data_IF_179647183836
#
_entry.id   IF_179647183836
#
_cell.length_a   1.000
_cell.length_b   1.000
_cell.length_c   1.000
_cell.angle_alpha   90.00
_cell.angle_beta   90.00
_cell.angle_gamma   90.00
#
_symmetry.space_group_name_H-M   'P 1'
#
loop_
_entity.id
_entity.type
_entity.pdbx_description
1 polymer ?
#
# COMPACT_ATOMS: atom_id res chain seq x y z
N UNK A 1 -23.00 7.30 4.53
CA UNK A 1 -21.96 6.49 3.91
C UNK A 1 -21.94 6.33 2.54
N UNK A 2 -23.23 5.71 1.97
CA UNK A 2 -23.09 6.49 0.30
C UNK A 2 -22.88 7.57 -0.53
N UNK A 3 -23.57 8.46 0.55
CA UNK A 3 -23.37 9.74 -0.63
C UNK A 3 -22.03 10.32 0.49
N UNK A 4 -21.18 9.86 1.06
CA UNK A 4 -19.93 10.58 1.40
C UNK A 4 -19.14 10.16 0.26
N UNK A 5 -18.50 8.82 -0.06
CA UNK A 5 -17.76 8.78 -1.22
C UNK A 5 -18.13 9.17 -2.22
N UNK A 6 -18.94 9.32 -2.96
CA UNK A 6 -19.64 10.21 -4.03
C UNK A 6 -19.15 12.00 -3.95
N UNK A 7 -19.48 12.47 -3.01
CA UNK A 7 -19.38 13.57 -2.24
C UNK A 7 -17.89 14.04 -2.09
N UNK A 8 -17.03 12.79 -1.75
CA UNK A 8 -15.72 13.07 -1.51
C UNK A 8 -15.14 13.32 -2.93
N UNK A 9 -15.69 12.08 -4.04
CA UNK A 9 -14.89 11.99 -5.87
C UNK A 9 -15.64 13.67 -6.11
N UNK A 10 -16.55 14.14 -6.01
CA UNK A 10 -17.49 15.00 -6.43
C UNK A 10 -16.81 16.70 -5.70
N UNK A 11 -15.77 16.66 -4.49
CA UNK A 11 -14.97 17.32 -3.77
C UNK A 11 -13.57 17.28 -4.62
N UNK A 12 -13.32 16.01 -4.78
CA UNK A 12 -12.24 15.58 -5.38
C UNK A 12 -11.74 16.76 -6.54
N UNK A 13 -12.80 16.76 -7.23
CA UNK A 13 -13.20 17.31 -8.53
C UNK A 13 -13.36 18.62 -9.08
N UNK A 14 -14.11 19.02 -7.39
CA UNK A 14 -14.33 20.78 -7.80
C UNK A 14 -13.00 21.57 -6.68
N UNK A 15 -12.05 20.79 -6.03
CA UNK A 15 -11.39 21.70 -5.44
C UNK A 15 -10.27 21.49 -5.43
N UNK A 16 -9.56 22.68 -6.18
CA UNK A 16 -8.14 23.17 -6.30
C UNK A 16 -7.54 22.22 -7.34
N UNK A 17 -6.88 23.17 -8.74
CA UNK A 17 -5.48 22.54 -8.73
C UNK A 17 -4.83 21.46 -8.58
N UNK A 18 -4.85 20.42 -9.68
CA UNK A 18 -4.18 19.39 -9.29
C UNK A 18 -4.49 18.04 -10.29
N UNK A 19 -5.64 17.98 -9.99
CA UNK A 19 -7.05 16.77 -10.64
C UNK A 19 -7.72 17.53 -11.60
N UNK A 20 -8.15 18.78 -11.43
CA UNK A 20 -9.08 19.40 -12.61
C UNK A 20 -8.46 19.50 -13.73
N UNK A 21 -8.54 18.61 -15.01
CA UNK A 21 -8.48 18.35 -16.31
C UNK A 21 -9.18 17.14 -16.76
N UNK A 22 -10.00 16.99 -16.31
CA UNK A 22 -10.55 16.07 -16.81
C UNK A 22 -12.25 16.36 -16.75
N UNK A 23 -12.74 17.39 -17.83
CA UNK A 23 -14.32 17.79 -18.24
C UNK A 23 -15.12 16.05 -18.42
N UNK A 24 -16.25 16.29 -17.11
CA UNK A 24 -16.70 14.73 -16.95
C UNK A 24 -17.68 14.63 -18.26
N UNK A 25 -17.75 15.49 -19.37
CA UNK A 25 -18.65 15.24 -20.40
C UNK A 25 -18.06 14.20 -21.57
N UNK A 26 -17.01 13.97 -22.02
CA UNK A 26 -16.28 13.14 -22.70
C UNK A 26 -15.41 12.18 -21.89
N UNK A 27 -15.62 11.48 -21.43
CA UNK A 27 -14.87 10.43 -21.02
C UNK A 27 -15.32 9.00 -22.02
N UNK A 28 -14.14 8.70 -22.65
CA UNK A 28 -14.18 7.52 -23.80
C UNK A 28 -14.65 6.20 -22.84
N UNK A 29 -15.86 5.50 -23.22
CA UNK A 29 -16.28 4.30 -23.09
C UNK A 29 -14.80 3.08 -23.13
N UNK A 30 -13.73 3.10 -24.05
CA UNK A 30 -12.82 2.32 -24.37
C UNK A 30 -11.70 2.56 -23.53
N UNK A 31 -11.06 1.71 -22.90
CA UNK A 31 -10.30 1.32 -21.45
C UNK A 31 -8.72 2.10 -22.21
N UNK A 32 -8.23 1.64 -23.05
CA UNK A 32 -6.88 2.42 -23.69
C UNK A 32 -7.60 3.85 -24.32
N UNK A 33 -8.34 4.39 -24.89
CA UNK A 33 -8.71 5.83 -24.98
C UNK A 33 -9.07 6.43 -23.99
N UNK A 34 -9.58 6.19 -23.10
CA UNK A 34 -9.57 6.50 -21.36
C UNK A 34 -7.66 7.39 -21.35
N UNK A 35 -7.14 6.22 -21.10
CA UNK A 35 -5.62 6.07 -21.01
C UNK A 35 -5.13 7.28 -21.33
N UNK A 36 -5.53 7.32 -22.69
CA UNK A 36 -4.70 7.76 -23.53
C UNK A 36 -5.07 9.91 -23.89
N UNK A 37 -6.30 9.74 -22.73
CA UNK A 37 -7.10 11.10 -22.45
C UNK A 37 -6.45 11.61 -21.13
N UNK A 38 -6.07 10.57 -20.28
CA UNK A 38 -5.51 11.23 -19.01
C UNK A 38 -4.46 11.36 -19.23
N UNK A 39 -3.35 10.57 -19.94
CA UNK A 39 -2.13 11.22 -20.42
C UNK A 39 -2.12 12.57 -21.12
N UNK A 40 -2.53 12.26 -22.30
CA UNK A 40 -2.70 13.62 -23.19
C UNK A 40 -3.23 15.27 -21.79
N UNK A 41 -4.32 14.98 -20.84
CA UNK A 41 -4.56 16.12 -20.37
C UNK A 41 -3.92 16.44 -19.59
N UNK A 42 -2.47 15.17 -18.69
CA UNK A 42 -1.35 15.35 -18.37
C UNK A 42 -0.58 16.26 -18.05
N UNK A 43 -0.25 15.80 -20.07
CA UNK A 43 1.16 16.55 -20.21
C UNK A 43 1.19 17.83 -19.65
N UNK A 44 0.52 18.98 -20.37
CA UNK A 44 1.00 20.34 -20.54
C UNK A 44 1.53 20.81 -18.36
N UNK A 45 0.97 20.01 -17.76
CA UNK A 45 1.20 20.34 -16.43
C UNK A 45 2.60 19.55 -15.98
N UNK A 46 3.31 20.56 -14.78
CA UNK A 46 3.78 20.13 -13.64
C UNK A 46 3.77 20.71 -12.73
N UNK A 47 4.46 19.85 -11.40
CA UNK A 47 4.31 20.49 -10.24
C UNK A 47 6.07 20.80 -10.15
N UNK A 48 6.32 22.32 -9.03
CA UNK A 48 7.53 22.73 -8.69
C UNK A 48 8.41 22.04 -8.22
N UNK A 49 7.45 21.55 -7.09
CA UNK A 49 8.30 21.63 -5.70
C UNK A 49 8.16 20.18 -4.42
N UNK A 50 8.79 19.24 -6.10
CA UNK A 50 8.98 17.93 -6.34
C UNK A 50 10.50 17.81 -5.85
N UNK A 51 11.14 17.85 -4.16
CA UNK A 51 12.58 17.15 -3.88
C UNK A 51 12.35 16.06 -3.24
N UNK A 52 12.49 14.78 -4.30
CA UNK A 52 12.54 13.66 -3.73
C UNK A 52 12.88 13.10 -2.38
N UNK A 53 13.78 14.22 -2.26
CA UNK A 53 14.61 14.34 -0.20
C UNK A 53 13.12 14.93 0.53
N UNK A 54 12.26 15.62 0.50
CA UNK A 54 11.74 15.66 1.16
C UNK A 54 10.74 14.54 1.91
N UNK A 55 10.30 13.38 0.64
CA UNK A 55 9.91 12.61 0.93
C UNK A 55 10.33 11.43 1.70
N UNK A 56 11.75 11.07 1.23
CA UNK A 56 12.33 10.46 2.00
C UNK A 56 12.96 10.94 3.81
N UNK A 57 12.99 12.31 3.59
CA UNK A 57 12.73 12.98 4.74
C UNK A 57 10.84 12.59 5.98
N UNK A 58 10.49 12.12 4.72
CA UNK A 58 8.63 12.51 5.52
C UNK A 58 8.37 13.76 5.87
N UNK A 59 8.47 14.89 5.36
CA UNK A 59 8.16 16.28 4.67
C UNK A 59 7.24 16.31 4.03
N UNK A 60 5.62 16.60 4.38
CA UNK A 60 4.89 17.15 3.66
C UNK A 60 5.05 18.29 2.46
N UNK A 61 5.02 18.03 1.48
CA UNK A 61 5.15 18.85 0.44
C UNK A 61 4.17 20.25 0.56
N UNK A 62 4.45 21.51 0.01
CA UNK A 62 3.45 22.49 0.32
C UNK A 62 2.82 22.05 -1.14
N UNK A 63 1.10 21.66 -0.93
CA UNK A 63 0.89 21.84 -2.38
C UNK A 63 -0.06 22.66 -3.21
N UNK A 64 0.70 24.09 -2.54
CA UNK A 64 0.12 25.45 -2.89
C UNK A 64 1.15 26.32 -3.83
N UNK A 65 2.31 25.55 -4.26
CA UNK A 65 3.46 25.59 -4.68
C UNK A 65 3.43 24.88 -6.38
N UNK A 66 3.92 25.68 -6.80
CA UNK A 66 3.05 26.20 -8.40
C UNK A 66 3.21 24.83 -9.22
N UNK A 67 1.64 25.20 -10.11
CA UNK A 67 1.66 24.62 -11.28
C UNK A 67 2.08 24.97 -12.66
N UNK A 68 3.16 24.97 -13.26
CA UNK A 68 3.63 25.55 -14.39
C UNK A 68 3.09 24.26 -15.67
N UNK A 69 2.87 25.31 -16.74
CA UNK A 69 2.23 25.09 -17.61
C UNK A 69 3.01 25.03 -18.98
N UNK A 70 3.50 24.01 -19.32
CA UNK A 70 4.16 23.91 -20.86
C UNK A 70 3.55 24.34 -21.72
N UNK A 71 3.97 25.53 -22.47
CA UNK A 71 2.87 26.32 -23.95
C UNK A 71 3.57 25.94 -25.05
N UNK A 72 4.80 25.27 -25.40
CA UNK A 72 4.91 24.56 -26.50
C UNK A 72 4.56 23.65 -26.70
N UNK A 73 3.25 24.13 -27.72
CA UNK A 73 2.53 23.01 -28.39
C UNK A 73 3.36 21.46 -29.30
N UNK A 74 4.92 22.13 -29.73
CA UNK A 74 5.75 20.72 -30.11
C UNK A 74 6.40 19.87 -29.35
N UNK A 75 7.06 20.54 -27.85
CA UNK A 75 7.00 20.14 -27.07
C UNK A 75 6.01 19.10 -25.92
N UNK A 76 4.92 19.13 -26.06
CA UNK A 76 3.81 18.40 -25.65
C UNK A 76 3.40 17.24 -27.01
N UNK A 77 3.52 17.55 -27.82
CA UNK A 77 3.55 16.60 -28.48
C UNK A 77 4.39 16.07 -28.55
N UNK A 78 5.47 16.12 -28.19
CA UNK A 78 6.65 15.08 -28.27
C UNK A 78 6.88 14.65 -27.23
N UNK A 79 6.07 15.30 -25.94
CA UNK A 79 5.84 14.36 -24.65
C UNK A 79 4.96 12.94 -24.54
N UNK A 80 3.73 13.78 -24.88
CA UNK A 80 2.84 12.80 -25.30
C UNK A 80 3.15 11.22 -26.08
N UNK A 81 3.89 11.73 -27.04
CA UNK A 81 4.04 10.28 -28.15
C UNK A 81 5.35 9.36 -27.56
N UNK A 82 6.08 10.16 -26.30
CA UNK A 82 6.94 9.62 -25.73
C UNK A 82 5.98 8.70 -23.97
N UNK A 83 5.41 9.62 -24.13
CA UNK A 83 4.42 8.54 -22.83
C UNK A 83 3.85 7.48 -23.44
N UNK A 84 3.02 7.83 -24.58
CA UNK A 84 2.65 6.55 -24.87
C UNK A 84 3.33 5.79 -25.64
N UNK A 85 4.86 5.88 -25.60
CA UNK A 85 5.33 4.87 -26.24
C UNK A 85 5.60 3.94 -25.02
N UNK A 86 6.08 4.58 -24.19
CA UNK A 86 6.24 4.45 -22.90
C UNK A 86 5.19 2.93 -22.07
N UNK A 87 3.90 3.89 -22.79
CA UNK A 87 3.00 2.91 -22.08
C UNK A 87 2.64 1.45 -22.92
N UNK A 88 3.04 1.47 -24.19
CA UNK A 88 3.15 0.48 -25.19
C UNK A 88 4.33 -0.52 -25.06
N UNK A 89 5.40 -0.10 -24.43
CA UNK A 89 6.58 -0.91 -24.10
C UNK A 89 6.98 -1.25 -22.71
N UNK A 90 6.46 -0.92 -21.82
CA UNK A 90 6.53 -1.15 -20.42
C UNK A 90 4.88 -2.17 -19.50
N UNK A 91 3.74 -1.80 -20.73
CA UNK A 91 2.52 -2.42 -20.14
C UNK A 91 1.93 -3.24 -21.19
N UNK A 92 1.38 -4.51 -20.73
CA UNK A 92 0.88 -5.53 -21.93
C UNK A 92 -1.03 -4.33 -21.20
N UNK A 93 -1.22 -3.79 -22.60
CA UNK A 93 -2.94 -3.22 -22.53
C UNK A 93 -4.17 -3.43 -22.11
N UNK A 94 -3.93 -5.10 -22.68
CA UNK A 94 -4.74 -6.31 -23.14
C UNK A 94 -4.84 -7.15 -21.00
N UNK A 95 -4.06 -7.27 -21.04
CA UNK A 95 -3.71 -7.20 -19.23
C UNK A 95 -4.51 -6.32 -18.46
N UNK A 96 -3.74 -5.41 -18.25
CA UNK A 96 -3.99 -4.33 -17.04
C UNK A 96 -6.00 -4.01 -17.74
N UNK A 97 -6.31 -3.59 -19.07
CA UNK A 97 -7.87 -3.44 -19.47
C UNK A 97 -8.61 -5.10 -18.70
N UNK A 98 -7.75 -6.00 -18.60
CA UNK A 98 -8.70 -6.87 -17.87
C UNK A 98 -8.70 -7.02 -16.37
N UNK A 99 -7.71 -6.20 -15.49
CA UNK A 99 -8.12 -5.75 -14.39
C UNK A 99 -9.02 -4.90 -14.46
N UNK A 100 -9.01 -3.68 -14.84
CA UNK A 100 -9.68 -2.43 -14.90
C UNK A 100 -11.05 -2.75 -15.48
N UNK A 101 -11.62 -3.84 -16.14
CA UNK A 101 -13.27 -4.72 -16.02
C UNK A 101 -13.21 -5.75 -15.02
N UNK A 102 -12.20 -5.96 -14.48
CA UNK A 102 -12.94 -6.86 -12.87
C UNK A 102 -12.75 -6.49 -11.86
N UNK A 103 -12.82 -4.85 -11.56
CA UNK A 103 -13.03 -3.72 -10.43
C UNK A 103 -13.89 -3.79 -10.05
N UNK A 104 -14.27 -3.99 -8.73
CA UNK A 104 -15.96 -3.88 -8.63
C UNK A 104 -16.42 -2.96 -8.06
N UNK A 105 -15.68 -1.81 -8.28
CA UNK A 105 -16.16 -0.14 -8.12
C UNK A 105 -15.71 0.28 -9.42
N UNK A 106 -16.61 1.76 -9.13
CA UNK A 106 -15.93 3.00 -10.19
C UNK A 106 -15.03 3.40 -9.79
N UNK A 107 -15.05 3.84 -7.96
CA UNK A 107 -13.81 4.70 -7.03
C UNK A 107 -12.80 3.94 -7.77
N UNK A 108 -12.31 2.46 -7.40
CA UNK A 108 -11.17 1.46 -7.99
C UNK A 108 -10.74 2.05 -9.47
N UNK A 109 -11.73 1.77 -10.63
CA UNK A 109 -11.48 1.67 -12.09
C UNK A 109 -10.65 3.27 -11.74
N UNK A 110 -11.22 4.27 -11.40
CA UNK A 110 -10.62 5.72 -11.82
C UNK A 110 -9.38 5.56 -11.19
N UNK A 111 -8.69 4.74 -9.45
CA UNK A 111 -7.54 5.06 -9.06
C UNK A 111 -6.63 4.19 -10.21
N UNK A 112 -7.39 2.92 -10.12
CA UNK A 112 -5.92 1.98 -11.21
C UNK A 112 -5.28 2.60 -12.52
N UNK A 113 -6.58 3.49 -13.38
CA UNK A 113 -6.33 4.44 -14.31
C UNK A 113 -5.23 5.82 -14.12
N UNK A 114 -5.39 6.00 -12.95
CA UNK A 114 -4.41 7.16 -12.24
C UNK A 114 -2.90 7.06 -11.50
N UNK A 115 -3.08 5.56 -12.02
CA UNK A 115 -2.09 4.58 -10.44
C UNK A 115 -0.97 4.36 -12.68
N UNK A 116 -1.59 4.02 -13.23
CA UNK A 116 -1.11 3.86 -14.67
C UNK A 116 -0.31 4.84 -15.24
N UNK A 117 -0.97 5.77 -15.18
CA UNK A 117 -0.69 7.36 -15.64
C UNK A 117 0.18 8.12 -14.91
N UNK A 118 0.51 8.27 -13.67
CA UNK A 118 1.64 8.31 -12.61
C UNK A 118 2.41 7.66 -12.86
N UNK A 119 2.75 5.92 -12.97
CA UNK A 119 3.64 4.99 -13.14
C UNK A 119 4.47 5.72 -14.28
N UNK A 120 3.85 5.85 -15.84
CA UNK A 120 3.95 6.84 -16.88
C UNK A 120 5.03 8.11 -16.70
N UNK A 121 3.84 9.13 -16.29
CA UNK A 121 4.41 10.52 -16.20
C UNK A 121 5.24 10.88 -14.89
N UNK A 122 5.09 10.30 -13.82
CA UNK A 122 5.94 10.59 -12.58
C UNK A 122 4.88 11.91 -11.84
N UNK A 123 5.33 11.68 -10.70
CA UNK A 123 4.58 12.30 -9.51
C UNK A 123 5.37 13.78 -9.62
N UNK A 124 5.99 14.24 -10.92
CA UNK A 124 6.40 15.92 -11.05
C UNK A 124 4.95 16.12 -12.20
N UNK A 125 4.06 15.45 -12.71
CA UNK A 125 3.16 15.41 -13.75
C UNK A 125 1.71 14.98 -12.90
N UNK A 126 1.66 14.04 -11.95
CA UNK A 126 0.41 13.38 -11.44
C UNK A 126 0.85 13.64 -9.51
N UNK A 127 -0.27 14.06 -9.65
CA UNK A 127 -0.26 13.79 -7.71
C UNK A 127 -1.46 13.25 -7.44
N UNK A 128 -1.05 12.67 -6.21
CA UNK A 128 -3.11 11.76 -5.55
C UNK A 128 -3.49 12.48 -5.11
N UNK A 129 -4.74 12.55 -4.90
CA UNK A 129 -5.74 12.96 -4.09
C UNK A 129 -5.64 13.33 -2.74
N UNK A 130 -4.96 12.37 -2.17
CA UNK A 130 -4.69 12.22 -0.71
C UNK A 130 -3.68 13.48 -0.39
N UNK A 131 -2.86 13.64 -0.87
CA UNK A 131 -2.69 15.43 -0.81
C UNK A 131 -3.02 16.18 -0.46
N UNK A 132 -4.59 16.28 -0.34
CA UNK A 132 -5.59 17.57 -0.19
C UNK A 132 -6.22 16.96 0.77
N UNK A 133 -6.10 15.74 1.21
CA UNK A 133 -6.90 15.56 2.57
C UNK A 133 -6.84 15.98 4.12
N UNK A 134 -8.09 16.68 4.61
CA UNK A 134 -7.79 17.17 6.09
C UNK A 134 -7.13 16.48 7.00
N UNK A 135 -6.55 15.19 6.55
CA UNK A 135 -5.62 14.61 7.04
C UNK A 135 -4.22 15.20 7.53
N UNK A 136 -3.68 15.86 6.55
CA UNK A 136 -2.71 16.86 6.53
C UNK A 136 -3.13 18.31 7.57
N UNK A 137 -4.33 18.70 7.99
CA UNK A 137 -4.21 19.92 8.98
C UNK A 137 -4.03 19.14 10.11
N UNK A 138 -3.98 17.64 10.47
CA UNK A 138 -3.88 17.03 11.71
C UNK A 138 -2.19 17.15 11.98
N UNK A 139 -1.55 17.45 11.25
CA UNK A 139 -0.01 17.34 11.41
C UNK A 139 0.26 18.09 12.85
N UNK A 140 -0.48 19.01 12.72
CA UNK A 140 -0.55 20.04 14.63
C UNK A 140 -1.46 19.20 15.42
N UNK A 141 -1.89 18.59 15.34
CA UNK A 141 -3.00 17.96 16.02
C UNK A 141 -1.86 16.49 16.52
N UNK A 142 -0.93 15.45 15.78
CA UNK A 142 -0.68 14.34 15.71
C UNK A 142 0.74 15.30 16.71
N UNK A 143 1.68 16.45 17.05
CA UNK A 143 2.26 16.75 17.76
C UNK A 143 1.73 16.18 19.36
N UNK A 144 0.23 16.56 19.21
CA UNK A 144 -0.12 16.20 20.92
C UNK A 144 -0.27 15.11 21.23
N UNK A 145 -0.42 13.88 20.32
CA UNK A 145 -0.23 12.75 20.81
C UNK A 145 1.17 12.35 20.99
N UNK A 146 2.46 13.09 21.04
CA UNK A 146 3.84 12.72 21.23
C UNK A 146 3.70 12.36 22.92
N UNK A 147 4.67 11.27 23.39
CA UNK A 147 4.60 11.03 25.07
C UNK A 147 5.65 11.76 25.38
N UNK A 148 6.94 12.04 25.28
CA UNK A 148 7.78 12.52 25.32
C UNK A 148 8.68 12.71 24.43
N UNK A 149 10.43 13.14 24.83
CA UNK A 149 11.25 13.04 23.94
C UNK A 149 12.14 12.40 23.72
N UNK A 150 11.60 10.58 24.31
CA UNK A 150 11.92 9.82 23.67
C UNK A 150 12.08 8.97 22.15
N UNK A 151 13.00 9.10 21.76
CA UNK A 151 13.48 8.87 20.40
C UNK A 151 14.01 7.55 19.87
N UNK A 152 13.04 6.41 19.26
CA UNK A 152 14.04 5.82 18.32
C UNK A 152 14.96 5.69 17.02
N UNK A 153 16.20 5.09 17.32
CA UNK A 153 16.44 5.59 15.60
C UNK A 153 16.07 3.92 14.77
N UNK A 154 15.07 4.49 13.82
CA UNK A 154 14.52 3.43 12.68
C UNK A 154 15.47 3.60 11.64
N UNK A 155 15.26 2.76 10.56
CA UNK A 155 15.85 2.41 9.07
C UNK A 155 16.20 3.91 8.12
N UNK A 156 15.26 4.65 8.41
CA UNK A 156 15.04 5.86 7.40
C UNK A 156 15.18 6.91 8.22
N UNK A 157 14.20 6.77 9.51
CA UNK A 157 14.02 7.94 10.07
C UNK A 157 14.06 7.71 11.38
N UNK A 158 14.09 9.22 12.84
CA UNK A 158 14.05 8.85 13.80
C UNK A 158 12.87 9.20 14.03
N UNK A 159 12.68 7.66 14.85
CA UNK A 159 11.01 7.89 15.32
C UNK A 159 10.78 8.39 16.78
N UNK A 160 9.47 8.84 16.87
CA UNK A 160 9.19 9.67 17.98
C UNK A 160 8.10 8.21 18.81
N UNK A 161 7.79 8.27 20.21
CA UNK A 161 6.94 7.75 20.87
C UNK A 161 5.50 8.20 20.95
N UNK A 162 4.37 8.13 20.48
CA UNK A 162 3.01 8.32 20.13
C UNK A 162 2.28 7.34 21.33
N UNK A 163 1.26 8.28 21.65
CA UNK A 163 -0.06 7.48 22.35
C UNK A 163 -1.10 7.64 21.58
N UNK A 164 -2.08 6.54 20.53
CA UNK A 164 -2.74 7.04 19.80
C UNK A 164 -4.03 6.80 20.49
N UNK A 165 -4.34 6.80 21.55
CA UNK A 165 -5.86 6.43 22.58
C UNK A 165 -6.65 7.89 22.13
N UNK A 166 -6.32 8.86 22.26
CA UNK A 166 -6.83 10.11 21.74
C UNK A 166 -7.72 9.82 20.29
N UNK A 167 -6.94 8.98 19.24
CA UNK A 167 -7.34 8.81 17.58
C UNK A 167 -8.26 7.44 18.23
N UNK A 168 -8.88 6.78 19.14
CA UNK A 168 -9.53 5.45 19.22
C UNK A 168 -9.05 4.38 18.99
N UNK A 169 -7.52 4.54 18.96
CA UNK A 169 -6.87 3.18 19.08
C UNK A 169 -6.07 3.25 20.48
N UNK A 170 -6.65 1.89 21.42
CA UNK A 170 -5.71 1.31 22.32
C UNK A 170 -3.99 1.13 22.33
N UNK A 171 -3.22 1.84 21.81
CA UNK A 171 -1.72 1.74 20.75
C UNK A 171 -0.90 2.83 21.49
N UNK A 172 0.37 2.26 21.99
CA UNK A 172 1.33 2.85 21.76
C UNK A 172 2.40 2.89 20.70
N UNK A 173 3.31 3.54 20.37
CA UNK A 173 4.43 3.09 19.54
C UNK A 173 5.22 3.92 19.24
N UNK A 174 6.26 3.78 19.36
CA UNK A 174 7.37 4.38 18.51
C UNK A 174 7.06 4.46 16.62
N UNK A 175 6.99 5.57 15.95
CA UNK A 175 6.74 6.12 14.96
C UNK A 175 6.96 6.97 14.42
N UNK A 176 6.64 8.04 12.93
CA UNK A 176 6.44 8.96 12.77
C UNK A 176 5.24 8.93 12.26
N UNK A 177 4.82 10.69 11.95
CA UNK A 177 3.27 11.13 11.78
C UNK A 177 3.07 10.98 10.66
N UNK A 178 3.85 10.09 9.62
CA UNK A 178 3.45 9.41 8.22
C UNK A 178 2.78 8.29 8.51
N UNK A 179 3.05 7.48 9.18
CA UNK A 179 3.16 6.32 9.71
C UNK A 179 1.68 6.27 10.27
N UNK A 180 1.14 7.18 11.32
CA UNK A 180 0.37 7.36 11.98
C UNK A 180 -0.75 7.59 11.03
N UNK A 181 -0.48 8.45 10.15
CA UNK A 181 -1.97 9.06 9.17
C UNK A 181 -1.63 7.82 8.37
N UNK A 182 -0.90 7.21 7.68
CA UNK A 182 -1.25 6.30 6.73
C UNK A 182 -2.17 4.42 7.69
N UNK A 183 -1.44 4.52 8.42
CA UNK A 183 -2.01 3.04 9.37
C UNK A 183 -3.24 3.65 9.98
N UNK A 184 -3.57 4.68 10.51
CA UNK A 184 -4.16 4.55 11.24
C UNK A 184 -5.14 5.73 11.37
N UNK A 185 -5.41 6.88 10.64
CA UNK A 185 -6.30 8.08 10.10
C UNK A 185 -6.60 7.66 8.63
N UNK A 186 -5.93 6.89 7.73
CA UNK A 186 -6.21 6.45 6.60
C UNK A 186 -6.65 4.99 5.88
N UNK A 187 -6.30 4.27 7.34
CA UNK A 187 -6.60 3.07 7.56
C UNK A 187 -5.85 2.56 6.26
N UNK A 188 -4.77 1.98 5.73
CA UNK A 188 -4.02 1.81 4.59
C UNK A 188 -4.79 0.02 4.21
N UNK A 189 -4.42 -0.43 4.83
CA UNK A 189 -5.05 -1.76 4.86
C UNK A 189 -6.93 -2.00 5.06
N UNK A 190 -7.49 -1.03 4.71
CA UNK A 190 -9.16 -1.14 4.72
C UNK A 190 -9.56 -0.15 3.64
N UNK A 191 -9.95 -1.01 2.92
CA UNK A 191 -11.24 -0.31 1.89
C UNK A 191 -12.69 -0.64 2.04
N UNK A 192 -12.65 0.95 2.36
CA UNK A 192 -14.21 1.32 2.97
C UNK A 192 -14.37 0.42 4.04
N UNK A 193 -15.91 0.12 4.36
CA UNK A 193 -16.19 -0.95 5.01
C UNK A 193 -16.60 -2.43 4.49
N UNK A 194 -15.80 -2.22 3.60
CA UNK A 194 -15.56 -3.79 2.54
C UNK A 194 -14.84 -4.64 3.23
N UNK A 195 -13.89 -4.23 2.94
CA UNK A 195 -12.21 -5.38 3.30
C UNK A 195 -11.71 -4.71 4.37
N UNK A 196 -11.85 -4.71 5.72
CA UNK A 196 -10.80 -4.85 6.70
C UNK A 196 -10.86 -5.79 7.86
N UNK A 197 -9.89 -5.98 8.64
CA UNK A 197 -9.52 -7.03 9.78
C UNK A 197 -10.92 -6.68 10.93
N UNK A 198 -11.18 -7.24 11.60
CA UNK A 198 -12.37 -7.24 12.46
C UNK A 198 -12.19 -8.18 13.58
N UNK A 199 -13.06 -8.00 14.48
CA UNK A 199 -12.51 -8.82 16.06
C UNK A 199 -13.04 -9.88 15.59
N UNK A 200 -12.12 -11.15 16.30
CA UNK A 200 -11.46 -12.72 16.28
C UNK A 200 -11.09 -13.29 15.07
N UNK A 201 -10.50 -12.02 13.93
CA UNK A 201 -10.59 -12.18 12.79
C UNK A 201 -8.52 -13.19 13.07
N UNK A 202 -8.30 -14.25 12.38
CA UNK A 202 -6.56 -14.54 12.12
C UNK A 202 -6.20 -13.39 11.29
N UNK A 203 -5.19 -13.23 10.98
CA UNK A 203 -4.54 -11.97 10.26
C UNK A 203 -3.19 -12.30 10.25
N UNK A 204 -2.47 -12.83 8.59
CA UNK A 204 -1.13 -12.81 8.25
C UNK A 204 -0.86 -11.47 7.75
N UNK A 205 0.27 -10.92 8.59
CA UNK A 205 0.22 -9.73 8.36
C UNK A 205 2.29 -9.78 7.75
N UNK A 206 2.09 -9.76 6.24
CA UNK A 206 3.26 -10.12 5.62
C UNK A 206 4.64 -8.54 5.36
N UNK A 207 5.24 -8.78 6.00
CA UNK A 207 6.23 -7.25 5.85
C UNK A 207 5.64 -6.88 7.01
N UNK A 208 6.49 -6.93 8.16
CA UNK A 208 5.44 -6.15 9.57
C UNK A 208 6.84 -5.16 9.93
N UNK A 209 7.99 -5.15 9.56
CA UNK A 209 8.72 -3.82 9.74
C UNK A 209 8.44 -3.70 11.54
N UNK A 210 8.50 -2.52 11.90
CA UNK A 210 8.68 -2.21 12.74
C UNK A 210 7.26 -2.56 14.05
N UNK A 211 6.05 -3.16 13.55
CA UNK A 211 4.67 -3.70 14.12
C UNK A 211 4.16 -2.57 14.00
N UNK A 212 4.15 -1.51 13.85
CA UNK A 212 2.99 -0.62 13.28
C UNK A 212 1.61 -1.17 12.70
N UNK A 213 2.00 -1.70 11.90
CA UNK A 213 0.67 -2.14 11.28
C UNK A 213 0.26 -3.44 11.87
N UNK A 214 0.76 -4.06 12.31
CA UNK A 214 0.51 -5.93 13.53
C UNK A 214 -0.24 -5.13 14.48
N UNK A 215 -0.05 -3.56 15.31
CA UNK A 215 -0.45 -3.47 16.12
C UNK A 215 -1.78 -2.93 15.93
N UNK A 216 -1.82 -2.20 14.67
CA UNK A 216 -3.25 -1.91 14.11
C UNK A 216 -4.16 -3.13 14.39
N UNK A 217 -3.63 -4.16 13.26
CA UNK A 217 -4.26 -5.47 13.41
C UNK A 217 -4.68 -5.98 14.82
N UNK A 218 -3.74 -5.95 15.80
CA UNK A 218 -4.00 -6.58 17.34
C UNK A 218 -4.87 -5.96 17.86
N UNK A 219 -5.32 -4.19 17.44
CA UNK A 219 -6.78 -3.66 18.27
C UNK A 219 -7.75 -3.79 17.04
N UNK A 220 -8.21 -4.49 16.12
CA UNK A 220 -8.95 -4.74 15.21
C UNK A 220 -9.46 -5.96 15.20
N UNK A 221 -8.83 -6.58 15.99
CA UNK A 221 -9.26 -8.10 15.96
C UNK A 221 -9.36 -8.17 17.43
N UNK A 222 -8.85 -7.43 18.48
CA UNK A 222 -9.36 -7.70 19.76
C UNK A 222 -8.66 -9.10 20.35
N UNK A 223 -9.18 -9.04 22.18
CA UNK A 223 -8.71 -10.41 22.45
C UNK A 223 -8.60 -11.66 21.43
N UNK A 224 -9.64 -11.97 20.86
CA UNK A 224 -9.89 -13.41 20.86
C UNK A 224 -9.43 -13.79 19.00
N UNK A 225 -8.90 -12.66 18.31
CA UNK A 225 -8.34 -12.33 17.08
C UNK A 225 -6.72 -12.99 17.32
N UNK A 226 -5.78 -13.15 16.13
CA UNK A 226 -4.59 -13.52 15.91
C UNK A 226 -3.75 -12.56 15.13
N UNK A 227 -2.56 -12.39 15.07
CA UNK A 227 -1.54 -11.86 13.87
C UNK A 227 -0.48 -12.27 14.33
N UNK A 228 0.21 -12.77 12.70
CA UNK A 228 0.80 -13.72 12.35
C UNK A 228 1.66 -12.53 11.55
N UNK A 229 2.60 -12.16 12.26
CA UNK A 229 3.67 -10.89 12.09
C UNK A 229 4.58 -11.68 11.33
N UNK A 230 4.98 -12.02 9.90
CA UNK A 230 6.01 -11.90 9.13
C UNK A 230 7.19 -10.96 9.47
N UNK A 231 8.45 -11.21 9.68
CA UNK A 231 9.14 -10.13 9.72
C UNK A 231 11.02 -10.98 10.14
N UNK A 232 12.33 -10.69 9.83
CA UNK A 232 13.31 -11.29 9.77
C UNK A 232 14.74 -10.52 9.60
N UNK A 233 14.36 -9.61 9.53
CA UNK A 233 15.51 -8.06 9.60
C UNK A 233 15.69 -8.00 11.30
N UNK A 234 16.71 -7.78 11.50
CA UNK A 234 17.15 -8.05 12.74
C UNK A 234 17.02 -6.29 13.33
N UNK A 235 17.06 -5.40 12.87
CA UNK A 235 17.01 -4.02 13.16
C UNK A 235 15.19 -3.61 12.97
N UNK A 236 14.47 -4.08 12.36
CA UNK A 236 13.47 -4.00 12.01
C UNK A 236 12.26 -4.56 13.35
N UNK A 237 13.28 -6.10 14.19
CA UNK A 237 12.66 -6.86 15.05
C UNK A 237 13.11 -5.79 16.11
N UNK A 238 14.14 -5.35 16.38
CA UNK A 238 14.42 -4.71 17.29
C UNK A 238 13.62 -3.42 17.65
N UNK A 239 12.83 -2.53 16.69
CA UNK A 239 12.19 -1.70 16.93
C UNK A 239 10.50 -2.30 17.18
N UNK A 240 10.23 -3.30 16.91
CA UNK A 240 9.09 -4.05 17.25
C UNK A 240 8.96 -4.48 18.51
N UNK A 241 10.14 -5.30 18.77
CA UNK A 241 9.75 -5.76 20.12
C UNK A 241 9.78 -4.66 20.95
N UNK A 242 10.32 -3.41 20.89
CA UNK A 242 10.34 -2.18 21.78
C UNK A 242 8.68 -1.84 21.86
N UNK A 243 8.04 -1.57 21.08
CA UNK A 243 6.99 -1.22 20.55
C UNK A 243 6.02 -2.36 21.02
N UNK A 244 5.94 -3.26 21.08
CA UNK A 244 5.44 -4.64 21.73
C UNK A 244 5.34 -4.61 23.32
N UNK A 245 6.65 -3.89 23.91
CA UNK A 245 6.77 -3.74 25.05
C UNK A 245 5.80 -2.34 25.41
N UNK A 246 5.25 -1.48 24.40
CA UNK A 246 4.29 -0.51 25.02
C UNK A 246 3.24 -1.26 25.01
N UNK A 247 2.88 -2.05 24.50
CA UNK A 247 1.11 -2.73 24.40
C UNK A 247 1.33 -4.03 25.13
N UNK A 248 1.66 -4.61 26.17
CA UNK A 248 1.59 -5.57 27.07
C UNK A 248 -0.12 -6.71 27.09
N UNK A 249 -1.24 -5.40 26.67
CA UNK A 249 -2.42 -6.03 26.33
C UNK A 249 -2.40 -7.29 24.74
N UNK A 250 -1.67 -6.75 24.24
CA UNK A 250 -1.72 -7.57 22.59
C UNK A 250 -0.47 -8.48 22.50
N UNK A 251 0.22 -9.11 23.40
CA UNK A 251 1.62 -9.99 24.07
C UNK A 251 0.98 -10.82 23.53
N UNK A 252 -0.31 -11.87 23.59
CA UNK A 252 -1.15 -12.78 22.92
C UNK A 252 -1.56 -12.98 22.12
N UNK A 253 -2.35 -11.56 21.04
CA UNK A 253 -2.71 -11.57 20.29
C UNK A 253 -1.51 -11.57 18.61
N UNK A 254 -0.31 -11.08 18.97
CA UNK A 254 0.64 -11.18 18.05
C UNK A 254 1.85 -12.20 18.10
N UNK A 255 1.81 -13.15 16.81
CA UNK A 255 3.35 -13.68 17.00
C UNK A 255 3.88 -13.70 15.82
N UNK A 256 5.43 -13.20 16.33
CA UNK A 256 6.04 -12.49 15.09
C UNK A 256 6.49 -13.92 14.94
N UNK A 257 6.82 -14.03 13.41
CA UNK A 257 7.22 -15.43 12.32
C UNK A 257 8.57 -14.83 11.43
N UNK A 258 9.97 -15.14 11.99
CA UNK A 258 11.07 -14.87 11.64
C UNK A 258 11.31 -15.54 10.06
N UNK A 259 11.02 -15.98 9.14
CA UNK A 259 10.97 -16.35 8.02
C UNK A 259 10.44 -15.55 6.96
N UNK A 260 11.07 -15.84 5.94
CA UNK A 260 10.26 -15.18 4.24
C UNK A 260 9.17 -15.84 3.90
N UNK A 261 8.42 -14.74 3.59
CA UNK A 261 7.27 -15.51 2.47
C UNK A 261 7.82 -15.90 1.44
N UNK A 262 7.17 -16.78 0.87
CA UNK A 262 7.43 -16.97 -0.75
C UNK A 262 6.75 -18.13 -1.48
N UNK A 263 6.84 -18.24 -2.15
CA UNK A 263 6.36 -19.63 -3.63
C UNK A 263 6.89 -21.12 -2.75
N UNK A 264 8.30 -21.75 -2.51
CA UNK A 264 8.05 -22.89 -2.08
C UNK A 264 9.15 -22.39 -0.13
N UNK A 265 9.18 -23.39 0.69
CA UNK A 265 9.36 -23.53 1.89
C UNK A 265 10.90 -23.56 1.67
N UNK A 266 11.61 -23.54 2.96
CA UNK A 266 12.98 -24.29 3.60
C UNK A 266 14.12 -23.45 2.33
N UNK A 267 13.92 -22.67 1.46
CA UNK A 267 14.73 -21.86 0.50
C UNK A 267 15.47 -21.16 1.46
N UNK A 268 16.92 -21.07 1.62
CA UNK A 268 17.87 -20.06 1.62
C UNK A 268 18.19 -18.96 0.86
N UNK A 269 17.87 -17.73 1.51
CA UNK A 269 17.73 -16.67 0.82
C UNK A 269 18.76 -15.40 1.50
N UNK A 270 18.97 -14.46 0.79
CA UNK A 270 19.25 -13.48 1.67
C UNK A 270 18.86 -11.67 1.57
N UNK A 271 19.01 -11.11 2.73
CA UNK A 271 18.19 -9.98 2.91
C UNK A 271 19.28 -8.85 1.91
N UNK A 272 18.70 -8.02 1.36
CA UNK A 272 19.01 -6.82 0.42
C UNK A 272 18.56 -5.70 0.86
N UNK A 273 18.92 -4.58 1.29
CA UNK A 273 18.52 -3.27 1.56
C UNK A 273 18.48 -3.33 3.29
N UNK A 274 17.83 -2.24 3.41
CA UNK A 274 18.16 -1.53 4.83
C UNK A 274 16.39 -1.63 5.04
N UNK A 275 15.31 -1.79 6.35
CA UNK A 275 14.55 -0.80 6.67
C UNK A 275 13.18 -1.74 5.92
N UNK A 276 11.87 -0.46 6.25
CA UNK A 276 11.20 -1.17 5.04
C UNK A 276 11.22 -1.10 3.84
N UNK A 277 12.46 -0.82 2.99
CA UNK A 277 12.98 -1.72 1.88
C UNK A 277 13.73 -2.78 1.47
N UNK A 278 13.27 -3.72 2.33
CA UNK A 278 14.55 -4.71 2.47
C UNK A 278 13.46 -5.83 2.20
N UNK A 279 14.84 -6.57 1.10
CA UNK A 279 13.60 -7.56 0.29
C UNK A 279 14.52 -8.53 0.25
N UNK A 280 14.05 -9.62 -0.27
CA UNK A 280 14.83 -11.26 -0.50
C UNK A 280 15.30 -11.26 -1.98
N UNK A 281 16.74 -11.48 -1.54
CA UNK A 281 18.12 -12.35 -3.05
C UNK A 281 17.76 -13.87 -2.97
N UNK A 282 18.46 -14.12 -4.00
CA UNK A 282 18.41 -15.75 -4.44
C UNK A 282 20.55 -15.82 -4.57
N UNK A 283 21.03 -14.55 -4.40
CA UNK A 283 22.52 -14.59 -4.61
C UNK A 283 22.96 -13.94 -2.95
N UNK A 284 24.16 -15.12 -2.60
CA UNK A 284 24.72 -14.30 -1.62
C UNK A 284 25.25 -12.90 -1.92
N UNK A 285 25.42 -11.97 -0.88
CA UNK A 285 26.23 -11.11 -1.13
C UNK A 285 27.32 -11.06 0.18
N UNK A 286 28.28 -10.46 0.09
CA UNK A 286 28.97 -10.17 1.43
C UNK A 286 28.31 -9.48 2.30
N UNK A 287 28.70 -9.85 3.46
CA UNK A 287 28.11 -9.12 4.43
C UNK A 287 26.48 -9.49 4.79
N UNK A 288 25.67 -9.84 4.07
CA UNK A 288 23.87 -10.19 3.67
C UNK A 288 23.54 -11.39 4.53
N UNK A 289 22.51 -10.95 5.55
CA UNK A 289 21.73 -11.76 6.42
C UNK A 289 21.11 -13.20 5.60
N UNK A 290 20.96 -13.74 6.49
CA UNK A 290 20.76 -15.08 5.93
C UNK A 290 18.91 -15.49 6.51
N UNK A 291 17.96 -15.46 5.76
CA UNK A 291 16.83 -16.18 6.11
C UNK A 291 16.53 -17.61 5.43
N UNK A 292 15.36 -18.37 5.73
CA UNK A 292 14.84 -18.97 5.38
C UNK A 292 13.50 -18.64 4.73
N UNK A 293 12.62 -19.64 3.72
CA UNK A 293 11.49 -19.32 3.43
C UNK A 293 10.82 -20.09 4.21
N UNK A 294 9.29 -20.15 4.46
CA UNK A 294 7.91 -20.60 4.16
C UNK A 294 6.91 -20.46 3.35
N UNK A 295 6.03 -20.97 2.75
CA UNK A 295 4.99 -20.76 2.38
C UNK A 295 3.92 -20.57 2.85
N UNK A 296 2.78 -19.86 2.98
CA UNK A 296 1.59 -19.81 4.25
C UNK A 296 0.80 -21.16 4.01
N UNK A 297 0.67 -21.67 3.13
CA UNK A 297 0.36 -23.48 3.23
C UNK A 297 0.75 -24.08 4.42
N UNK A 298 2.57 -23.95 4.06
CA UNK A 298 3.11 -25.01 4.95
C UNK A 298 2.84 -24.23 6.56
N UNK A 299 2.89 -22.97 6.70
CA UNK A 299 3.07 -22.20 7.84
C UNK A 299 1.75 -22.69 8.38
N UNK A 300 0.46 -22.52 7.80
CA UNK A 300 -0.75 -22.98 8.13
C UNK A 300 -0.67 -24.31 8.72
N UNK A 301 -0.36 -25.49 8.08
CA UNK A 301 -0.27 -26.54 8.28
C UNK A 301 0.43 -26.98 9.67
N UNK A 302 1.60 -26.24 9.81
CA UNK A 302 2.52 -26.95 10.59
C UNK A 302 2.64 -26.44 11.86
N UNK A 303 1.61 -24.88 11.93
CA UNK A 303 0.83 -24.41 13.34
C UNK A 303 -0.41 -25.06 13.42
N UNK A 304 -0.76 -25.80 13.03
CA UNK A 304 -2.11 -26.22 13.16
C UNK A 304 -3.21 -25.05 13.15
N UNK A 305 -3.22 -24.12 12.50
CA UNK A 305 -3.82 -23.25 12.02
C UNK A 305 -5.44 -23.79 11.61
N UNK A 306 -6.74 -23.18 12.46
CA UNK A 306 -7.85 -23.57 11.62
C UNK A 306 -8.39 -22.47 11.16
N UNK A 307 -8.07 -21.51 10.63
CA UNK A 307 -8.81 -20.12 10.51
C UNK A 307 -7.56 -19.24 9.83
N UNK A 308 -7.63 -19.16 8.75
CA UNK A 308 -7.16 -17.33 8.55
C UNK A 308 -8.43 -16.48 8.08
N UNK A 309 -8.31 -15.02 8.18
CA UNK A 309 -9.48 -14.44 8.09
C UNK A 309 -8.98 -12.93 6.79
N UNK A 310 -7.54 -12.67 6.90
CA UNK A 310 -6.88 -11.71 6.63
C UNK A 310 -5.67 -11.90 6.02
N UNK A 311 -5.74 -11.44 4.83
CA UNK A 311 -4.11 -11.51 4.51
C UNK A 311 -3.38 -10.43 4.02
N UNK A 312 -2.41 -9.58 4.83
CA UNK A 312 -2.09 -8.35 4.33
C UNK A 312 -0.74 -8.74 3.70
N UNK A 313 0.09 -8.88 2.15
CA UNK A 313 0.98 -8.66 1.86
C UNK A 313 1.98 -7.23 1.30
N UNK A 314 2.89 -7.21 1.84
CA UNK A 314 3.83 -5.98 1.80
C UNK A 314 5.59 -6.17 1.86
N UNK A 315 5.90 -7.07 0.72
CA UNK A 315 6.72 -7.83 0.97
C UNK A 315 7.88 -7.58 0.23
N UNK A 316 7.97 -6.36 -0.53
CA UNK A 316 9.31 -5.86 -1.53
C UNK A 316 9.17 -6.47 -2.63
N UNK A 317 8.16 -6.48 -3.69
CA UNK A 317 8.13 -7.36 -4.72
C UNK A 317 7.80 -8.82 -4.86
N UNK A 318 7.90 -9.76 -3.84
CA UNK A 318 7.47 -11.07 -3.42
C UNK A 318 6.16 -11.43 -3.46
N UNK A 319 4.65 -10.48 -3.54
CA UNK A 319 3.56 -10.53 -3.46
C UNK A 319 2.95 -11.51 -4.27
N UNK A 320 3.45 -12.08 -5.20
CA UNK A 320 3.16 -12.84 -6.20
C UNK A 320 3.38 -14.39 -5.98
N UNK A 321 4.51 -14.45 -5.71
CA UNK A 321 5.33 -15.78 -5.52
C UNK A 321 4.64 -16.23 -3.86
N UNK A 322 4.46 -15.49 -2.83
CA UNK A 322 3.62 -15.09 -1.45
C UNK A 322 2.34 -16.02 -1.90
N UNK A 323 1.47 -15.29 -2.75
CA UNK A 323 0.12 -15.81 -3.44
C UNK A 323 0.20 -17.39 -3.66
N UNK A 324 1.28 -17.65 -4.40
CA UNK A 324 1.18 -19.14 -4.88
C UNK A 324 1.90 -19.82 -3.85
N UNK A 325 2.43 -19.40 -3.35
CA UNK A 325 2.73 -20.47 -1.55
C UNK A 325 1.57 -20.26 -0.57
N UNK A 326 0.52 -19.61 -0.84
CA UNK A 326 -0.84 -19.72 -0.21
C UNK A 326 -1.91 -20.12 -1.07
N UNK A 327 -2.06 -20.89 -2.01
CA UNK A 327 -3.01 -21.51 -2.93
C UNK A 327 -3.96 -22.28 -2.50
N UNK A 328 -3.68 -23.13 -1.68
CA UNK A 328 -4.40 -23.75 -0.54
C UNK A 328 -5.33 -23.17 0.42
N UNK A 329 -4.64 -22.30 1.32
CA UNK A 329 -5.33 -21.42 2.10
C UNK A 329 -6.27 -20.65 1.68
N UNK A 330 -5.90 -20.04 0.66
CA UNK A 330 -7.07 -18.78 -0.05
C UNK A 330 -8.02 -19.72 -0.82
N UNK A 331 -7.69 -21.07 -1.21
CA UNK A 331 -9.25 -21.86 -1.78
C UNK A 331 -9.82 -22.04 -0.40
N UNK A 332 -9.42 -22.54 0.56
CA UNK A 332 -10.02 -23.14 1.84
C UNK A 332 -10.67 -22.07 2.95
N UNK A 333 -9.77 -21.13 3.08
CA UNK A 333 -10.42 -20.00 3.94
C UNK A 333 -11.00 -18.56 2.98
N UNK A 334 -10.79 -18.89 1.84
CA UNK A 334 -11.07 -17.35 0.65
C UNK A 334 -10.88 -15.93 2.00
N UNK A 335 -9.62 -16.18 2.93
CA UNK A 335 -9.30 -14.75 3.75
C UNK A 335 -9.89 -13.21 2.81
N UNK A 336 -10.28 -12.06 3.84
CA UNK A 336 -9.71 -10.74 2.79
C UNK A 336 -8.21 -10.67 2.68
N UNK A 337 -7.99 -9.77 1.40
CA UNK A 337 -6.38 -9.47 0.94
C UNK A 337 -6.50 -8.01 1.09
N UNK A 338 -5.46 -7.36 1.71
CA UNK A 338 -5.00 -6.41 1.08
C UNK A 338 -3.47 -6.49 0.78
N UNK A 339 -3.13 -6.34 -0.57
CA UNK A 339 -1.74 -7.00 -1.34
C UNK A 339 -1.75 -5.56 -2.21
N UNK A 340 0.17 -5.41 -1.87
CA UNK A 340 0.47 -4.24 -2.23
C UNK A 340 0.97 -4.62 -3.62
N UNK A 341 0.69 -3.36 -4.78
CA UNK A 341 0.75 -3.90 -6.00
C UNK A 341 1.56 -2.92 -6.77
N UNK A 342 2.67 -2.31 -5.91
CA UNK A 342 3.05 -1.02 -6.60
C UNK A 342 4.53 -1.08 -6.65
N UNK A 343 5.16 -2.55 -6.38
CA UNK A 343 6.48 -2.74 -6.53
C UNK A 343 7.23 -3.31 -7.57
N UNK A 344 6.24 -3.78 -8.29
CA UNK A 344 6.45 -4.00 -10.21
C UNK A 344 5.52 -3.82 -10.82
N UNK A 345 5.80 -3.32 -12.04
CA UNK A 345 5.05 -2.81 -12.96
C UNK A 345 3.71 -4.02 -13.92
N UNK A 346 4.05 -5.45 -13.18
CA UNK A 346 3.52 -6.60 -13.95
C UNK A 346 2.38 -6.73 -12.34
N UNK A 347 2.93 -6.43 -11.51
CA UNK A 347 1.69 -6.33 -10.42
C UNK A 347 0.66 -5.96 -10.00
N UNK A 348 0.46 -4.95 -11.48
CA UNK A 348 -0.82 -4.04 -11.63
C UNK A 348 -1.97 -5.44 -12.56
N UNK A 349 -1.58 -6.43 -12.92
CA UNK A 349 -2.42 -7.26 -13.59
C UNK A 349 -2.10 -9.02 -13.20
N UNK A 350 -0.85 -9.05 -13.10
CA UNK A 350 -1.07 -10.32 -12.76
C UNK A 350 -1.37 -11.15 -11.43
N UNK A 351 -1.20 -10.38 -10.27
CA UNK A 351 -1.74 -10.48 -8.94
C UNK A 351 -3.26 -10.80 -8.74
N UNK A 352 -4.03 -9.43 -9.42
CA UNK A 352 -5.33 -9.64 -9.74
C UNK A 352 -6.11 -11.05 -10.69
N UNK A 353 -4.68 -11.18 -11.53
CA UNK A 353 -5.33 -12.33 -12.27
C UNK A 353 -5.14 -13.75 -11.46
N UNK A 354 -3.91 -14.09 -10.94
CA UNK A 354 -3.57 -14.93 -10.28
C UNK A 354 -4.56 -15.15 -9.34
N UNK A 355 -5.15 -14.08 -8.25
CA UNK A 355 -6.12 -14.22 -7.23
C UNK A 355 -7.36 -14.90 -7.82
N UNK A 356 -8.19 -14.18 -8.75
CA UNK A 356 -9.22 -14.62 -9.55
C UNK A 356 -8.93 -15.93 -10.44
N UNK A 357 -7.67 -16.47 -10.62
CA UNK A 357 -7.38 -17.56 -11.08
C UNK A 357 -7.88 -18.99 -9.53
N UNK A 358 -7.02 -18.40 -8.81
CA UNK A 358 -7.34 -19.10 -7.40
C UNK A 358 -9.12 -19.38 -6.78
N UNK A 359 -9.31 -18.08 -6.78
CA UNK A 359 -10.60 -17.84 -6.46
C UNK A 359 -11.63 -17.48 -6.86
N UNK A 360 -12.30 -17.57 -8.46
CA UNK A 360 -13.14 -16.47 -9.02
C UNK A 360 -14.35 -15.56 -8.19
N UNK A 361 -14.51 -15.86 -7.65
CA UNK A 361 -15.31 -15.41 -6.75
C UNK A 361 -15.04 -14.03 -5.89
N UNK A 362 -13.48 -13.98 -5.50
CA UNK A 362 -13.37 -12.50 -5.49
C UNK A 362 -13.41 -11.20 -5.96
N UNK A 363 -14.44 -10.40 -5.36
CA UNK A 363 -14.28 -9.04 -5.85
C UNK A 363 -13.18 -7.83 -5.68
N UNK A 364 -12.96 -7.14 -6.52
CA UNK A 364 -11.74 -6.76 -6.20
C UNK A 364 -11.90 -5.34 -6.15
N UNK A 365 -10.71 -4.33 -4.96
CA UNK A 365 -11.10 -2.99 -5.04
C UNK A 365 -9.74 -2.82 -4.98
N UNK A 366 -9.30 -1.20 -5.55
CA UNK A 366 -8.06 -0.24 -5.51
C UNK A 366 -8.26 0.63 -5.10
N UNK A 367 -7.21 0.81 -4.02
CA UNK A 367 -6.93 2.36 -3.38
C UNK A 367 -5.97 2.69 -3.65
N UNK A 368 -4.93 4.27 -3.44
CA UNK A 368 -4.16 4.44 -3.77
C UNK A 368 -4.43 5.61 -2.61
N UNK A 369 -2.71 5.34 -1.58
CA UNK A 369 -2.47 5.62 -0.16
C UNK A 369 -1.84 7.26 0.26
N UNK A 370 -1.04 6.96 -0.91
CA UNK A 370 0.26 8.09 -0.53
C UNK A 370 0.07 9.06 -2.13
N UNK A 371 0.75 10.70 -2.25
CA UNK A 371 0.82 11.69 -3.16
C UNK A 371 1.77 10.66 -4.06
N UNK A 372 2.50 10.06 -3.95
CA UNK A 372 3.38 9.21 -4.73
C UNK A 372 2.57 8.22 -5.35
N UNK A 373 3.86 7.51 -6.44
CA UNK A 373 3.25 6.02 -6.71
C UNK A 373 3.37 4.82 -5.97
N UNK A 374 3.87 5.25 -4.75
CA UNK A 374 3.86 4.11 -3.21
C UNK A 374 2.63 3.62 -2.84
N UNK A 375 2.48 2.70 -2.38
CA UNK A 375 1.16 2.31 -1.11
C UNK A 375 0.24 2.57 -2.10
N UNK A 376 -0.31 1.59 -3.20
CA UNK A 376 -1.36 1.07 -4.19
C UNK A 376 -1.52 0.16 -3.63
N UNK A 377 -2.35 -0.41 -3.02
CA UNK A 377 -2.86 -1.72 -2.64
C UNK A 377 -4.26 -2.49 -3.24
N UNK A 378 -3.82 -3.62 -4.03
CA UNK A 378 -5.44 -4.38 -3.95
C UNK A 378 -6.17 -4.72 -2.86
N UNK A 379 -7.52 -4.84 -2.55
CA UNK A 379 -7.93 -5.28 -1.90
C UNK A 379 -8.96 -6.45 -2.45
N UNK A 380 -9.26 -7.63 -1.98
CA UNK A 380 -9.89 -8.32 -1.94
C UNK A 380 -10.99 -9.26 -1.48
N UNK A 381 -12.60 -9.44 -1.36
CA UNK A 381 -13.47 -10.13 -0.44
C UNK A 381 -14.19 -11.03 -1.19
N UNK A 382 -14.49 -12.34 -0.84
CA UNK A 382 -15.51 -12.75 -1.63
C UNK A 382 -16.76 -12.35 -1.02
N UNK A 383 -17.55 -12.62 -2.29
CA UNK A 383 -18.91 -12.10 -2.57
C UNK A 383 -19.77 -13.10 -1.30
#
# INVERSE_FOLDING_TARGET
MKIQIVQDVIDLLRNKKGFSIVNHAQKPSNFEDRLKTLIKNCIPYYYTDFKIEQLYQRQIPDFNEYVYTEQSLIKNIKNYKFAIKELKRRYNINQLKWTYDNLADGYSREIFLWVIVHKILGCGKVRFPLAYSESFDKLDYLNKLKIDNEELQGAFSIFNKFNLNKIGYDVKLFTDKIGIIVAYLLEQYAYKNIVKAQEGDYVIDGGSCYGDISLYFADKVKKNGKVFAFEFVKDNLESFNKNLQLNPQYKNNIVIVKKAISGESNQKLYVEGIGPASKIINTAKDGADEVFSITLDDFVKENQIEKIDFIKLDIEGCELEALKGAAKILKQFKPKLAISIYHKDEDLWQIPQYIKSIVPEYDLYIKQLTVVGWETVLYAKCS
#
